data_IF_712759434572
#
_entry.id   IF_712759434572
#
_cell.length_a   1.000
_cell.length_b   1.000
_cell.length_c   1.000
_cell.angle_alpha   90.00
_cell.angle_beta   90.00
_cell.angle_gamma   90.00
#
_symmetry.space_group_name_H-M   'P 1'
#
loop_
_entity.id
_entity.type
_entity.pdbx_description
1 polymer ?
#
# COMPACT_ATOMS: atom_id res chain seq x y z
N UNK A 1 -1.32 6.06 -14.06
CA UNK A 1 -1.97 5.00 -13.32
C UNK A 1 -1.03 3.50 -13.20
N UNK A 2 -0.20 3.17 -12.35
CA UNK A 2 0.54 2.45 -12.11
C UNK A 2 0.09 0.87 -12.25
N UNK A 3 -0.05 0.14 -13.73
CA UNK A 3 -1.00 -0.76 -14.19
C UNK A 3 -0.10 -1.73 -14.23
N UNK A 4 0.84 -1.60 -14.51
CA UNK A 4 1.88 -2.73 -14.42
C UNK A 4 2.57 -3.21 -13.10
N UNK A 5 2.70 -2.63 -12.24
CA UNK A 5 3.33 -2.84 -10.64
C UNK A 5 1.88 -3.37 -10.05
N UNK A 6 0.50 -2.63 -10.68
CA UNK A 6 -0.58 -3.85 -10.01
C UNK A 6 -0.73 -4.75 -10.25
N UNK A 7 -0.77 -5.35 -11.45
CA UNK A 7 -0.91 -6.65 -12.41
C UNK A 7 0.33 -7.66 -12.12
N UNK A 8 1.45 -7.11 -11.38
CA UNK A 8 2.67 -7.96 -10.74
C UNK A 8 2.53 -8.50 -9.60
N UNK A 9 1.49 -7.19 -8.59
CA UNK A 9 1.32 -7.29 -7.43
C UNK A 9 0.15 -8.65 -7.33
N UNK A 10 -0.86 -8.22 -8.07
CA UNK A 10 -2.30 -9.31 -8.16
C UNK A 10 -1.32 -10.89 -8.63
N UNK A 11 -0.34 -11.20 -9.34
CA UNK A 11 -0.38 -12.08 -9.71
C UNK A 11 0.81 -12.68 -8.16
N UNK A 12 1.59 -12.15 -7.48
CA UNK A 12 1.97 -12.88 -6.00
C UNK A 12 1.79 -12.77 -5.56
N UNK A 13 0.20 -12.31 -5.48
CA UNK A 13 -1.36 -12.48 -4.49
C UNK A 13 -1.39 -13.93 -4.44
N UNK A 14 -1.72 -14.21 -6.21
CA UNK A 14 -2.01 -15.79 -6.86
C UNK A 14 -1.07 -17.12 -6.32
N UNK A 15 0.49 -16.44 -6.69
CA UNK A 15 1.38 -17.39 -6.02
C UNK A 15 1.76 -17.63 -4.54
N UNK A 16 1.11 -16.68 -3.88
CA UNK A 16 1.69 -16.70 -2.29
C UNK A 16 0.22 -16.89 -1.31
N UNK A 17 0.44 -17.28 -0.29
CA UNK A 17 -0.75 -17.48 0.81
C UNK A 17 -0.39 -15.72 1.45
N UNK A 18 -1.06 -14.51 0.80
CA UNK A 18 -0.98 -13.00 1.18
C UNK A 18 -2.23 -13.06 1.34
N UNK A 19 -2.69 -12.41 2.62
CA UNK A 19 -4.09 -11.78 2.72
C UNK A 19 -5.09 -12.80 2.98
N UNK A 20 -4.88 -13.66 4.28
CA UNK A 20 -6.02 -15.24 4.13
C UNK A 20 -7.22 -13.92 4.59
N UNK A 21 -7.05 -13.19 5.02
CA UNK A 21 -8.67 -12.41 5.37
C UNK A 21 -9.54 -11.86 4.08
N UNK A 22 -8.80 -11.58 3.13
CA UNK A 22 -9.60 -10.99 1.50
C UNK A 22 -9.63 -12.00 0.29
N UNK A 23 -10.57 -11.80 -0.52
CA UNK A 23 -10.67 -12.83 -1.60
C UNK A 23 -9.70 -12.04 -2.54
N UNK A 24 -9.70 -12.34 -3.73
CA UNK A 24 -8.39 -12.31 -5.28
C UNK A 24 -9.06 -10.47 -5.47
N UNK A 25 -10.69 -10.79 -5.55
CA UNK A 25 -11.47 -9.39 -6.29
C UNK A 25 -11.20 -8.32 -4.77
N UNK A 26 -11.65 -8.81 -3.41
CA UNK A 26 -11.55 -7.25 -2.41
C UNK A 26 -10.17 -6.88 -2.57
N UNK A 27 -9.07 -7.78 -2.32
CA UNK A 27 -7.66 -7.12 -2.61
C UNK A 27 -7.31 -6.39 -3.88
N UNK A 28 -7.55 -6.48 -5.20
CA UNK A 28 -7.90 -5.81 -5.94
C UNK A 28 -8.19 -4.69 -6.21
N UNK A 29 -9.99 -4.42 -5.27
CA UNK A 29 -10.36 -3.18 -5.41
C UNK A 29 -9.37 -2.31 -4.13
N UNK A 30 -8.92 -3.01 -2.66
CA UNK A 30 -8.17 -2.43 -2.16
C UNK A 30 -6.78 -2.04 -2.65
N UNK A 31 -6.48 -2.53 -3.48
CA UNK A 31 -5.29 -2.23 -4.04
C UNK A 31 -5.28 -0.94 -4.82
N UNK A 32 -6.01 -1.14 -5.63
CA UNK A 32 -7.00 -0.04 -6.32
C UNK A 32 -7.30 1.06 -5.46
N UNK A 33 -7.29 1.46 -4.65
CA UNK A 33 -7.72 2.50 -3.55
C UNK A 33 -6.41 3.37 -2.67
N UNK A 34 -5.85 2.06 -2.12
CA UNK A 34 -4.57 2.42 -2.00
C UNK A 34 -3.75 3.21 -2.88
N UNK A 35 -3.65 2.87 -4.13
CA UNK A 35 -2.95 3.04 -4.89
C UNK A 35 -3.03 4.56 -5.45
N UNK A 36 -4.52 5.51 -5.64
CA UNK A 36 -5.47 6.44 -5.69
C UNK A 36 -4.77 7.16 -4.17
N UNK A 37 -5.27 6.28 -2.83
CA UNK A 37 -4.69 7.41 -1.83
C UNK A 37 -2.95 7.93 -1.89
N UNK A 38 -2.15 7.11 -2.22
CA UNK A 38 -0.70 7.23 -2.43
C UNK A 38 -0.54 8.06 -3.25
N UNK A 39 -0.79 7.91 -4.69
CA UNK A 39 -0.87 9.29 -5.37
C UNK A 39 -1.59 10.36 -5.01
N UNK A 40 -2.26 10.39 -4.33
CA UNK A 40 -2.95 11.99 -3.62
C UNK A 40 -1.82 12.44 -2.08
N UNK A 41 -1.41 11.46 -1.62
CA UNK A 41 -0.46 11.47 -0.76
C UNK A 41 0.89 12.13 -1.78
N UNK A 42 0.96 11.83 -2.03
CA UNK A 42 2.62 11.98 -2.76
C UNK A 42 2.45 13.13 -3.77
N UNK A 43 0.95 13.59 -4.37
CA UNK A 43 1.23 14.98 -5.07
C UNK A 43 0.93 16.39 -4.22
N UNK A 44 0.32 15.92 -2.75
CA UNK A 44 0.11 16.94 -1.81
C UNK A 44 0.85 16.82 -0.83
N UNK A 45 2.15 16.07 -1.07
CA UNK A 45 3.21 16.06 0.25
C UNK A 45 4.03 17.42 0.60
N UNK A 46 4.44 17.67 1.31
CA UNK A 46 5.06 18.90 1.84
C UNK A 46 6.28 19.20 1.30
N UNK A 47 6.76 19.96 1.30
CA UNK A 47 8.60 19.88 0.29
C UNK A 47 9.17 19.67 0.59
N UNK A 48 9.49 19.25 1.66
CA UNK A 48 10.59 18.66 2.10
C UNK A 48 10.18 16.53 1.89
N UNK A 49 9.03 16.16 1.96
CA UNK A 49 8.53 15.12 1.63
C UNK A 49 9.17 14.03 0.51
N UNK A 50 9.70 13.15 0.15
CA UNK A 50 9.82 12.39 -1.09
C UNK A 50 9.04 11.54 -1.56
N UNK A 51 8.09 10.81 -0.71
CA UNK A 51 7.41 10.21 -0.38
C UNK A 51 5.61 10.15 -0.24
N UNK A 52 4.97 9.67 -0.97
CA UNK A 52 3.51 9.34 -0.40
C UNK A 52 3.00 8.29 -0.35
N UNK A 53 2.75 8.16 0.96
CA UNK A 53 2.35 6.50 1.53
C UNK A 53 0.93 6.20 1.86
N UNK A 54 0.51 4.88 1.20
CA UNK A 54 -1.05 5.05 2.04
C UNK A 54 -0.54 3.36 2.31
N UNK A 55 -1.31 2.74 3.19
CA UNK A 55 -1.74 1.33 3.74
C UNK A 55 -2.88 0.86 4.28
N UNK A 56 -2.81 -0.43 4.42
CA UNK A 56 -3.48 -0.97 5.15
C UNK A 56 -2.85 -2.12 6.08
N UNK A 57 -3.83 -3.13 6.83
CA UNK A 57 -3.37 -4.48 7.60
C UNK A 57 -2.18 -5.26 6.91
N UNK A 58 -2.52 -5.61 5.35
CA UNK A 58 -2.13 -6.45 5.06
C UNK A 58 -1.07 -5.86 2.98
N UNK A 59 -1.21 -4.41 2.97
CA UNK A 59 -0.33 -3.54 1.94
C UNK A 59 0.20 -2.12 2.13
N UNK A 60 1.36 -2.13 1.88
CA UNK A 60 1.74 -1.08 1.77
C UNK A 60 1.76 -0.76 0.24
N UNK A 61 1.76 0.90 -0.02
CA UNK A 61 2.10 1.49 -1.27
C UNK A 61 3.10 2.48 -0.94
N UNK A 62 4.20 2.71 -1.03
CA UNK A 62 5.04 3.83 -1.59
C UNK A 62 5.75 4.53 -2.53
N UNK A 63 5.43 5.65 -3.08
CA UNK A 63 5.56 6.06 -4.20
C UNK A 63 6.70 7.25 -3.66
N UNK A 64 7.73 7.12 -4.63
CA UNK A 64 9.00 7.70 -4.20
C UNK A 64 9.58 8.90 -5.12
N UNK A 65 9.70 9.70 -5.22
CA UNK A 65 10.64 10.69 -5.79
C UNK A 65 11.64 10.17 -6.31
N UNK A 66 11.81 10.38 -8.04
CA UNK A 66 12.76 10.05 -8.45
C UNK A 66 13.80 10.91 -9.48
N UNK A 67 14.49 11.44 -9.96
CA UNK A 67 15.13 11.95 -10.71
C UNK A 67 14.12 12.17 -12.40
N UNK A 68 13.38 10.93 -12.43
CA UNK A 68 12.49 11.10 -13.41
C UNK A 68 11.27 11.45 -13.04
N UNK A 69 10.61 11.72 -14.37
CA UNK A 69 9.19 12.89 -14.05
C UNK A 69 7.93 11.15 -13.92
N UNK A 70 7.88 10.03 -13.76
CA UNK A 70 7.19 9.11 -13.22
C UNK A 70 8.04 8.68 -12.00
N UNK A 71 7.44 8.86 -10.48
CA UNK A 71 7.77 8.03 -9.56
C UNK A 71 8.04 6.80 -9.23
N UNK A 72 8.93 6.19 -9.06
CA UNK A 72 8.86 4.89 -7.95
C UNK A 72 8.18 4.48 -7.16
N UNK A 73 7.09 3.07 -7.83
CA UNK A 73 6.07 2.79 -7.16
C UNK A 73 6.43 1.39 -6.14
N UNK A 74 6.87 1.31 -4.68
CA UNK A 74 6.95 0.36 -4.55
C UNK A 74 5.52 -0.04 -3.59
N UNK A 75 5.20 -1.62 -4.04
CA UNK A 75 4.14 -2.44 -3.14
C UNK A 75 4.74 -3.89 -1.97
N UNK A 76 4.52 -3.84 -1.11
CA UNK A 76 4.57 -4.46 -0.18
C UNK A 76 3.64 -5.26 0.51
N UNK A 77 3.75 -6.58 0.88
CA UNK A 77 2.88 -7.51 0.79
C UNK A 77 3.31 -7.24 2.72
N UNK A 78 2.32 -7.18 3.33
CA UNK A 78 2.75 -7.15 5.04
C UNK A 78 2.72 -8.23 5.38
N UNK A 79 3.12 -9.15 5.46
CA UNK A 79 3.70 -10.99 6.26
C UNK A 79 2.53 -10.94 7.28
N UNK A 80 1.62 -11.40 6.86
CA UNK A 80 0.71 -12.22 7.99
C UNK A 80 1.00 -13.12 8.38
N UNK A 81 1.19 -13.15 9.90
CA UNK A 81 1.10 -14.15 10.89
C UNK A 81 0.25 -14.40 11.02
N UNK A 82 -0.53 -15.87 11.11
CA UNK A 82 -1.71 -15.98 11.67
C UNK A 82 -1.33 -16.35 13.70
N UNK A 83 -0.48 -16.20 13.66
CA UNK A 83 0.32 -16.76 14.98
C UNK A 83 -0.15 -15.07 15.97
N UNK A 84 0.51 -13.95 15.14
CA UNK A 84 0.29 -12.34 15.95
C UNK A 84 -0.61 -12.47 16.14
N UNK A 85 -0.95 -12.01 17.41
CA UNK A 85 -2.28 -11.93 18.13
C UNK A 85 -2.48 -10.25 17.71
N UNK A 86 -4.09 -10.18 16.97
CA UNK A 86 -4.23 -8.87 16.31
C UNK A 86 -4.25 -7.97 17.73
N UNK A 87 -3.53 -6.93 17.15
CA UNK A 87 -2.57 -6.24 18.40
C UNK A 87 -3.71 -4.87 17.77
N UNK A 88 -4.77 -4.92 18.77
CA UNK A 88 -5.89 -3.98 18.89
C UNK A 88 -5.12 -2.51 18.24
N UNK A 89 -5.98 -2.55 17.44
CA UNK A 89 -5.85 -1.04 16.96
C UNK A 89 -5.09 -0.15 18.18
N UNK A 90 -4.15 0.79 18.24
CA UNK A 90 -3.59 2.15 19.28
C UNK A 90 -4.50 3.00 18.07
N UNK A 91 -5.36 3.56 18.81
CA UNK A 91 -5.86 5.05 18.15
C UNK A 91 -4.86 6.17 18.91
N UNK A 92 -4.18 6.48 17.96
CA UNK A 92 -2.57 7.58 18.27
C UNK A 92 -3.51 8.81 17.13
N UNK A 93 -3.51 9.80 17.08
CA UNK A 93 -3.89 10.53 18.39
C UNK A 93 -3.93 12.54 17.80
N UNK A 94 -4.90 12.86 18.81
CA UNK A 94 -5.22 14.88 18.79
C UNK A 94 -4.12 14.77 18.71
N UNK A 95 -3.45 15.84 17.90
CA UNK A 95 -2.58 17.06 18.09
C UNK A 95 -3.40 18.23 18.36
N UNK A 96 -3.08 18.74 19.73
CA UNK A 96 -3.67 20.04 20.25
C UNK A 96 -2.30 20.79 19.71
#
# INVERSE_FOLDING_TARGET
MFRTELAEALKAYEKYIICIDKTPDKFEESLYSLMQKAIKAYETRGPTLRHGIALDRQVTIILSQTDEERPLCGIYFNLHSPYQKQGTAKATGAHK
#
